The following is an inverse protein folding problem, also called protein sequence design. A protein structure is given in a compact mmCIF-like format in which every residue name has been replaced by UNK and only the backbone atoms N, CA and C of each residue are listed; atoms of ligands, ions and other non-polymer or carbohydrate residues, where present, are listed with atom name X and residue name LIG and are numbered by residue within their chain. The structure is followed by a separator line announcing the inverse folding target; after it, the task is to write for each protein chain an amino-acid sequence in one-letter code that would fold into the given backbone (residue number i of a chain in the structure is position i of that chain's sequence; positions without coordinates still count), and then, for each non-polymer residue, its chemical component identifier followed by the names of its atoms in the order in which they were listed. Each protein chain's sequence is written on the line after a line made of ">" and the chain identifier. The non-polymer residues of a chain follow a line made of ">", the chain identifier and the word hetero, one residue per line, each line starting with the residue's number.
data_IF_147257595569
#
_entry.id   IF_147257595569
#
_cell.length_a   1.000
_cell.length_b   1.000
_cell.length_c   1.000
_cell.angle_alpha   90.00
_cell.angle_beta   90.00
_cell.angle_gamma   90.00
#
_symmetry.space_group_name_H-M   'P 1'
#
loop_
_entity.id
_entity.type
_entity.pdbx_description
1 polymer ?
#
# COMPACT_ATOMS: atom_id res chain seq x y z
N UNK A 1 13.85 15.65 -6.58
CA UNK A 1 12.78 14.55 -6.79
C UNK A 1 13.56 13.86 -5.18
N UNK A 2 12.86 13.43 -4.17
CA UNK A 2 12.96 13.07 -2.96
C UNK A 2 12.35 11.84 -3.20
N UNK A 3 13.08 10.89 -3.94
CA UNK A 3 12.72 9.66 -4.06
C UNK A 3 12.75 8.71 -2.35
N UNK A 4 12.24 8.67 -1.72
CA UNK A 4 11.83 8.06 -0.74
C UNK A 4 12.39 6.48 -0.82
N UNK A 5 13.37 5.90 -0.60
CA UNK A 5 13.97 4.64 -0.62
C UNK A 5 13.46 3.83 -0.48
N UNK A 6 12.34 3.61 0.52
CA UNK A 6 11.36 2.74 0.81
C UNK A 6 10.38 2.56 -0.18
N UNK A 7 9.73 3.86 -0.50
CA UNK A 7 8.71 3.79 -1.76
C UNK A 7 9.02 2.66 -3.00
N UNK A 8 10.65 3.55 -3.11
CA UNK A 8 10.81 2.61 -4.06
C UNK A 8 11.59 1.02 -4.29
N UNK A 9 11.55 0.56 -3.14
CA UNK A 9 11.80 -0.40 -3.12
C UNK A 9 10.70 -1.36 -2.84
N UNK A 10 9.25 -0.36 -2.39
CA UNK A 10 7.83 -1.35 -2.49
C UNK A 10 7.35 -1.04 -3.93
N UNK A 11 7.90 -0.59 -5.25
CA UNK A 11 7.96 -0.60 -6.01
C UNK A 11 7.86 -1.77 -6.86
N UNK A 12 9.68 -1.95 -6.68
CA UNK A 12 10.68 -2.82 -7.29
C UNK A 12 10.08 -4.15 -6.27
N UNK A 13 9.32 -4.44 -5.44
CA UNK A 13 9.05 -6.19 -4.63
C UNK A 13 7.49 -6.16 -5.17
N UNK A 14 7.07 -5.18 -6.14
CA UNK A 14 5.40 -5.23 -6.52
C UNK A 14 4.49 -5.14 -4.85
N UNK A 15 4.63 -4.53 -4.44
CA UNK A 15 3.89 -4.12 -3.08
C UNK A 15 3.28 -2.93 -3.10
N UNK A 16 2.30 -2.89 -4.60
CA UNK A 16 1.44 -2.00 -5.10
C UNK A 16 0.69 -0.95 -3.74
N UNK A 17 0.01 -1.94 -3.03
CA UNK A 17 -0.82 -1.50 -2.08
C UNK A 17 -0.55 -0.69 -0.68
N UNK A 18 1.00 -1.38 -0.37
CA UNK A 18 1.45 -0.74 0.60
C UNK A 18 1.97 0.99 -0.05
N UNK A 19 2.51 0.83 -1.23
CA UNK A 19 3.30 1.60 -1.76
C UNK A 19 2.12 3.08 -1.74
N UNK A 20 0.50 2.77 -2.10
CA UNK A 20 -0.15 3.22 -2.23
C UNK A 20 -0.71 4.06 -0.74
N UNK A 21 -0.76 3.22 0.30
CA UNK A 21 -0.70 3.51 1.46
C UNK A 21 0.40 4.56 2.24
N UNK A 22 1.72 3.86 2.12
CA UNK A 22 2.47 4.89 2.29
C UNK A 22 2.68 6.40 1.92
N UNK A 23 2.18 6.78 0.57
CA UNK A 23 1.55 8.15 0.23
C UNK A 23 0.30 8.51 1.13
N UNK A 24 -0.36 8.03 1.34
CA UNK A 24 -1.57 8.38 1.63
C UNK A 24 -1.42 8.55 2.96
N UNK A 25 -0.60 7.72 3.91
CA UNK A 25 -0.63 7.99 5.34
C UNK A 25 0.63 9.42 5.48
N UNK A 26 1.35 9.29 4.53
CA UNK A 26 2.73 10.29 4.82
C UNK A 26 2.20 11.42 4.76
N UNK A 27 0.93 11.90 3.62
CA UNK A 27 0.02 13.27 3.32
C UNK A 27 -0.48 13.57 4.97
N UNK A 28 -1.17 12.40 5.68
CA UNK A 28 -1.97 12.95 6.37
C UNK A 28 -1.36 12.96 7.86
N UNK A 29 -1.58 14.01 8.17
CA UNK A 29 -1.03 14.77 9.44
C UNK A 29 -1.22 13.74 10.73
N UNK A 30 -2.96 13.27 10.97
CA UNK A 30 -3.29 12.43 12.13
C UNK A 30 -2.09 11.18 11.97
N UNK A 31 -1.57 11.06 10.84
CA UNK A 31 -0.59 9.17 11.00
C UNK A 31 0.11 9.67 12.08
N UNK A 32 0.65 11.37 12.38
CA UNK A 32 1.71 11.07 13.39
C UNK A 32 0.99 10.56 14.68
N UNK A 33 0.12 10.39 15.26
CA UNK A 33 -1.06 9.51 16.43
C UNK A 33 -1.14 8.32 16.39
N UNK A 34 -0.62 7.68 14.83
CA UNK A 34 -0.57 5.85 15.06
C UNK A 34 0.71 5.65 15.35
N UNK A 35 0.47 4.04 16.04
CA UNK A 35 1.80 3.63 16.69
C UNK A 35 2.60 3.06 15.22
N UNK A 36 3.82 2.57 15.14
CA UNK A 36 4.11 2.19 13.97
C UNK A 36 3.80 0.65 13.66
N UNK A 37 3.09 0.12 14.62
CA UNK A 37 2.40 -1.53 14.26
C UNK A 37 1.01 -1.07 13.30
N UNK A 38 0.31 0.17 13.70
CA UNK A 38 -1.21 0.26 13.30
C UNK A 38 -0.86 1.16 11.78
N UNK A 39 0.34 1.40 11.83
CA UNK A 39 0.82 2.04 10.61
C UNK A 39 0.85 0.81 9.19
N UNK A 40 1.61 0.33 9.83
CA UNK A 40 2.12 -1.34 9.21
C UNK A 40 1.07 -2.16 8.36
N UNK A 41 -0.20 -2.06 10.17
CA UNK A 41 -0.87 -2.86 9.68
C UNK A 41 -2.10 -2.12 8.22
N UNK A 42 -2.30 -0.73 8.34
CA UNK A 42 -3.42 -0.37 7.51
C UNK A 42 -2.53 -0.30 6.14
N UNK A 43 -0.98 -0.56 5.72
CA UNK A 43 -0.04 -1.06 4.74
C UNK A 43 -0.79 -2.22 4.10
N UNK A 44 -0.51 -3.24 5.13
CA UNK A 44 -0.50 -4.19 4.64
C UNK A 44 -2.33 -4.81 4.58
N UNK A 45 -3.02 -4.26 4.63
CA UNK A 45 -4.81 -4.16 5.10
C UNK A 45 -5.00 -3.58 3.50
N UNK A 46 -4.18 -2.75 2.89
CA UNK A 46 -4.12 -2.09 1.43
C UNK A 46 -3.98 -3.40 0.35
N UNK A 47 -2.64 -3.70 0.95
CA UNK A 47 -1.80 -4.35 -0.09
C UNK A 47 -2.69 -5.60 -0.17
N UNK A 48 -3.41 -6.36 1.15
CA UNK A 48 -4.13 -7.80 0.87
C UNK A 48 -5.52 -7.21 0.23
N UNK A 49 -6.03 -5.90 0.31
CA UNK A 49 -7.45 -5.39 -0.63
C UNK A 49 -6.99 -5.46 -2.19
N UNK A 50 -6.14 -5.27 -2.27
CA UNK A 50 -5.19 -4.61 -3.51
C UNK A 50 -4.91 -5.94 -4.81
N UNK A 51 -4.40 -6.73 -3.79
CA UNK A 51 -4.36 -8.45 -4.50
C UNK A 51 -6.08 -8.79 -4.97
N UNK A 52 -6.80 -8.58 -3.83
CA UNK A 52 -7.74 -9.58 -3.92
C UNK A 52 -8.98 -8.89 -5.23
N UNK A 53 -8.77 -7.38 -4.90
CA UNK A 53 -9.33 -6.97 -5.98
C UNK A 53 -9.07 -7.06 -7.35
N UNK A 54 -7.66 -7.35 -7.62
CA UNK A 54 -6.71 -7.60 -8.94
C UNK A 54 -7.47 -9.70 -8.94
N UNK A 55 -7.35 -9.98 -8.04
CA UNK A 55 -7.67 -11.88 -8.60
C UNK A 55 -9.05 -11.55 -8.53
N UNK A 56 -10.15 -11.11 -8.25
CA UNK A 56 -11.37 -10.64 -8.34
C UNK A 56 -11.71 -10.07 -10.26
N UNK A 57 -10.98 -9.09 -10.58
CA UNK A 57 -10.44 -8.46 -11.69
C UNK A 57 -10.58 -9.91 -12.85
N UNK A 58 -9.26 -10.18 -12.46
CA UNK A 58 -8.41 -10.88 -13.79
C UNK A 58 -9.41 -12.44 -13.83
N UNK A 59 -10.40 -13.31 -12.89
CA UNK A 59 -11.21 -14.08 -12.77
C UNK A 59 -12.75 -13.51 -13.76
N UNK A 60 -12.90 -12.08 -13.57
CA UNK A 60 -13.95 -11.79 -14.07
C UNK A 60 -13.96 -11.50 -15.78
N UNK A 61 -12.62 -11.55 -16.08
CA UNK A 61 -12.01 -11.10 -17.58
C UNK A 61 -11.83 -12.43 -17.90
N UNK A 62 -11.30 -13.64 -17.51
CA UNK A 62 -11.13 -14.79 -18.18
C UNK A 62 -12.65 -15.74 -18.14
N UNK A 63 -13.88 -14.86 -17.76
CA UNK A 63 -15.39 -15.88 -17.88
C UNK A 63 -15.78 -15.01 -19.19
#
# INVERSE_FOLDING_TARGET
>A
MLTNPTLDQMQVLGLAGMAAAWRELAEQSSANELSRDEWLGLMLDREVAMRADKRVRNRLASA
#
